data_IF_300644863901
#
_entry.id   IF_300644863901
#
_cell.length_a   1.000
_cell.length_b   1.000
_cell.length_c   1.000
_cell.angle_alpha   90.00
_cell.angle_beta   90.00
_cell.angle_gamma   90.00
#
_symmetry.space_group_name_H-M   'P 1'
#
loop_
_entity.id
_entity.type
_entity.pdbx_description
1 polymer ?
#
# COMPACT_ATOMS: atom_id res chain seq x y z
N UNK A 1 -16.86 10.19 30.67
CA UNK A 1 -17.11 11.38 30.70
C UNK A 1 -15.70 12.04 31.21
N UNK A 2 -15.76 13.41 30.78
CA UNK A 2 -13.91 14.07 31.75
C UNK A 2 -13.53 13.99 32.79
N UNK A 3 -14.92 13.65 33.20
CA UNK A 3 -15.09 13.42 35.09
C UNK A 3 -14.25 12.00 35.50
N UNK A 4 -13.67 11.11 34.67
CA UNK A 4 -13.52 9.39 34.67
C UNK A 4 -14.59 8.59 35.29
N UNK A 5 -16.43 9.22 35.00
CA UNK A 5 -17.39 8.42 35.39
C UNK A 5 -17.73 7.56 34.19
N UNK A 6 -17.66 5.97 34.98
CA UNK A 6 -18.37 5.24 34.27
C UNK A 6 -19.30 5.23 33.57
N UNK A 7 -20.25 4.99 32.83
CA UNK A 7 -21.20 5.11 32.43
C UNK A 7 -21.71 3.61 32.32
N UNK A 8 -21.39 2.74 31.87
CA UNK A 8 -21.74 1.42 31.94
C UNK A 8 -19.99 0.57 32.09
N UNK A 9 -20.61 -0.46 32.47
CA UNK A 9 -19.48 -1.45 32.53
C UNK A 9 -19.93 -2.74 32.48
N UNK A 10 -19.46 -4.49 32.10
CA UNK A 10 -19.42 -5.54 32.21
C UNK A 10 -18.21 -5.81 32.86
N UNK A 11 -18.10 -6.58 33.51
CA UNK A 11 -17.15 -7.98 33.54
C UNK A 11 -15.32 -6.89 34.20
N UNK A 12 -15.53 -5.85 34.37
CA UNK A 12 -14.42 -4.50 34.40
C UNK A 12 -13.09 -5.20 34.78
N UNK A 13 -13.28 -6.37 35.60
CA UNK A 13 -12.23 -6.51 36.28
C UNK A 13 -11.51 -8.27 35.72
N UNK A 14 -12.24 -8.53 34.53
CA UNK A 14 -12.17 -9.72 33.91
C UNK A 14 -10.86 -9.90 32.49
N UNK A 15 -9.67 -10.22 33.03
CA UNK A 15 -8.98 -10.65 31.80
C UNK A 15 -9.55 -10.68 30.34
N UNK A 16 -9.61 -9.85 29.65
CA UNK A 16 -9.75 -9.92 28.06
C UNK A 16 -9.33 -9.81 27.39
N UNK A 17 -8.93 -10.60 26.06
CA UNK A 17 -7.73 -10.10 24.62
C UNK A 17 -8.61 -9.16 24.23
N UNK A 18 -8.18 -8.63 24.04
CA UNK A 18 -8.45 -6.90 23.23
C UNK A 18 -8.76 -7.40 21.57
N UNK A 19 -8.59 -8.59 20.84
CA UNK A 19 -8.19 -8.44 19.53
C UNK A 19 -7.84 -7.12 18.91
N UNK A 20 -9.16 -6.77 18.00
CA UNK A 20 -8.86 -5.45 16.97
C UNK A 20 -9.27 -4.72 17.31
N UNK A 21 -9.95 -4.53 18.66
CA UNK A 21 -10.28 -3.22 19.36
C UNK A 21 -8.59 -2.45 20.11
N UNK A 22 -8.08 -3.42 20.26
CA UNK A 22 -6.03 -2.57 20.55
C UNK A 22 -6.14 -1.26 19.04
N UNK A 23 -6.65 -1.55 17.99
CA UNK A 23 -6.69 -0.63 16.71
C UNK A 23 -7.19 0.83 17.13
N UNK A 24 -8.09 0.75 18.31
CA UNK A 24 -8.71 2.11 18.73
C UNK A 24 -7.11 3.06 19.30
N UNK A 25 -6.80 2.35 20.37
CA UNK A 25 -5.63 2.88 20.66
C UNK A 25 -4.51 2.90 20.18
N UNK A 26 -4.26 1.98 19.71
CA UNK A 26 -3.14 2.37 17.72
C UNK A 26 -3.30 3.97 17.40
N UNK A 27 -4.59 3.89 16.42
CA UNK A 27 -5.16 4.93 15.89
C UNK A 27 -4.91 6.22 16.54
N UNK A 28 -5.23 6.26 17.66
CA UNK A 28 -5.68 7.12 18.67
C UNK A 28 -4.53 8.17 18.95
N UNK A 29 -3.69 7.38 19.46
CA UNK A 29 -1.67 7.40 19.82
C UNK A 29 -1.44 8.17 17.79
N UNK A 30 -1.11 7.24 17.04
CA UNK A 30 -1.04 7.71 15.76
C UNK A 30 -1.15 9.44 15.43
N UNK A 31 -2.78 9.69 15.79
CA UNK A 31 -3.56 10.67 15.70
C UNK A 31 -2.62 11.84 16.38
N UNK A 32 -2.34 11.57 17.72
CA UNK A 32 -1.88 12.58 18.73
C UNK A 32 -0.75 12.61 17.96
N UNK A 33 0.12 12.13 18.08
CA UNK A 33 1.54 12.20 17.80
C UNK A 33 1.56 12.83 16.25
N UNK A 34 0.83 12.32 15.31
CA UNK A 34 1.27 12.74 13.94
C UNK A 34 0.20 13.98 13.53
N UNK A 35 -0.59 13.92 14.25
CA UNK A 35 -2.29 14.98 13.58
C UNK A 35 -3.10 14.39 12.85
N UNK A 36 -4.22 14.69 13.07
CA UNK A 36 -4.98 14.13 12.23
C UNK A 36 -5.61 14.06 10.90
N UNK A 37 -4.45 15.31 10.02
CA UNK A 37 -4.33 15.66 8.81
C UNK A 37 -3.13 15.20 8.16
N UNK A 38 -2.13 14.36 9.03
CA UNK A 38 -0.77 13.96 8.56
C UNK A 38 -1.29 13.35 7.08
N UNK A 39 -0.13 13.34 6.30
CA UNK A 39 -0.57 12.62 5.12
C UNK A 39 0.89 11.98 4.72
N UNK A 40 1.16 10.80 3.85
CA UNK A 40 2.07 10.22 3.56
C UNK A 40 2.00 10.88 1.87
N UNK A 41 3.17 11.33 0.96
CA UNK A 41 3.18 11.39 -0.52
C UNK A 41 3.68 10.36 -1.01
N UNK A 42 3.44 9.82 -2.26
CA UNK A 42 3.91 9.15 -3.14
C UNK A 42 4.25 10.52 -4.36
N UNK A 43 5.21 10.20 -4.70
CA UNK A 43 5.98 11.53 -5.64
C UNK A 43 6.50 10.58 -6.98
N UNK A 44 6.51 11.75 -7.82
CA UNK A 44 8.17 11.41 -9.14
C UNK A 44 8.82 12.53 -8.27
N UNK A 45 9.61 12.21 -8.51
CA UNK A 45 10.95 13.48 -8.27
C UNK A 45 12.06 13.41 -9.55
N UNK A 46 12.44 14.02 -9.62
CA UNK A 46 13.76 14.21 -10.40
C UNK A 46 14.44 15.66 -10.82
N UNK A 47 15.89 15.29 -11.88
CA UNK A 47 16.33 17.00 -11.66
C UNK A 47 16.61 16.98 -13.08
N UNK A 48 16.40 17.79 -14.25
CA UNK A 48 15.73 18.00 -15.47
C UNK A 48 14.96 19.02 -16.03
N UNK A 49 14.83 19.26 -16.99
CA UNK A 49 13.81 19.92 -17.64
C UNK A 49 12.89 18.97 -18.55
N UNK A 50 11.67 19.68 -19.11
CA UNK A 50 10.84 19.35 -20.07
C UNK A 50 11.28 19.79 -21.38
N UNK A 51 11.56 19.25 -22.41
CA UNK A 51 11.58 19.58 -24.15
C UNK A 51 10.31 20.18 -24.45
N UNK A 52 10.11 21.39 -24.50
CA UNK A 52 8.71 21.85 -25.02
C UNK A 52 8.01 21.35 -26.10
N UNK A 53 8.48 21.11 -27.16
CA UNK A 53 8.02 20.39 -28.51
C UNK A 53 7.78 19.17 -28.53
N UNK A 54 8.56 18.07 -27.37
CA UNK A 54 8.23 16.68 -27.45
C UNK A 54 7.66 15.94 -26.27
N UNK A 55 7.55 16.77 -25.60
CA UNK A 55 7.26 16.86 -23.88
C UNK A 55 8.19 15.62 -22.95
N UNK A 56 9.23 15.61 -23.70
CA UNK A 56 10.15 14.58 -23.24
C UNK A 56 10.64 15.04 -21.65
N UNK A 57 10.96 14.44 -20.86
CA UNK A 57 11.56 14.75 -19.91
C UNK A 57 13.22 14.53 -20.08
N UNK A 58 14.32 15.35 -20.12
CA UNK A 58 15.39 15.42 -20.09
C UNK A 58 16.08 15.42 -18.65
N UNK A 59 16.70 14.07 -18.02
CA UNK A 59 17.04 14.25 -16.73
C UNK A 59 16.48 12.93 -16.07
N UNK A 60 17.56 12.75 -14.75
CA UNK A 60 16.50 11.58 -14.01
C UNK A 60 15.47 11.54 -13.19
N UNK A 61 15.17 10.69 -13.18
CA UNK A 61 13.75 10.76 -12.24
C UNK A 61 13.43 8.85 -11.58
N UNK A 62 12.57 9.52 -10.50
CA UNK A 62 12.58 7.92 -9.50
C UNK A 62 10.78 8.43 -9.17
N UNK A 63 9.95 7.17 -9.12
CA UNK A 63 8.93 6.65 -8.35
C UNK A 63 9.35 7.06 -6.69
N UNK A 64 8.83 7.88 -5.97
CA UNK A 64 9.38 7.54 -4.23
C UNK A 64 8.11 7.21 -3.73
N UNK A 65 8.33 5.96 -2.62
CA UNK A 65 6.50 5.36 -2.26
C UNK A 65 7.29 5.98 -0.81
N UNK A 66 6.36 5.58 -0.26
CA UNK A 66 6.35 6.14 1.57
C UNK A 66 5.50 5.07 2.37
N UNK A 67 4.72 3.71 1.74
CA UNK A 67 4.25 2.78 2.37
C UNK A 67 2.58 2.69 2.40
N UNK A 68 2.28 3.61 1.56
CA UNK A 68 0.75 4.13 1.09
C UNK A 68 -0.19 2.80 0.82
N UNK A 69 -0.58 1.81 1.81
CA UNK A 69 -1.04 1.05 1.74
C UNK A 69 -2.50 1.62 0.70
N UNK A 70 -3.18 2.51 0.71
CA UNK A 70 -4.05 2.68 -0.61
C UNK A 70 -3.81 2.57 -1.57
N UNK A 71 -2.68 3.09 -2.06
CA UNK A 71 -2.08 3.30 -3.47
C UNK A 71 -2.47 2.16 -4.28
N UNK A 72 -2.59 2.11 -5.15
CA UNK A 72 -3.16 1.31 -6.29
C UNK A 72 -4.49 0.05 -5.61
N UNK A 73 -5.48 0.43 -4.41
CA UNK A 73 -5.97 -0.73 -4.32
C UNK A 73 -6.94 -1.10 -5.25
N UNK A 74 -7.28 -2.64 -5.20
CA UNK A 74 -8.46 -3.06 -5.83
C UNK A 74 -9.48 -2.72 -5.81
N UNK A 75 -10.28 -1.98 -5.36
CA UNK A 75 -11.28 -1.20 -4.94
C UNK A 75 -11.11 -0.28 -5.76
N UNK A 76 -10.53 0.65 -5.80
CA UNK A 76 -9.94 1.68 -6.80
C UNK A 76 -10.59 3.27 -5.75
N UNK A 77 -10.49 2.87 -4.12
CA UNK A 77 -10.65 3.56 -3.30
C UNK A 77 -9.26 4.13 -2.93
N UNK A 78 -8.68 4.97 -3.63
CA UNK A 78 -7.25 5.69 -2.96
C UNK A 78 -6.65 6.26 -4.43
N UNK A 79 -5.62 6.93 -3.69
CA UNK A 79 -4.62 6.87 -4.54
C UNK A 79 -4.45 6.12 -6.11
N UNK A 80 -3.95 6.40 -7.13
CA UNK A 80 -3.75 5.88 -8.08
C UNK A 80 -2.52 6.37 -9.20
N UNK A 81 -2.00 5.35 -9.50
CA UNK A 81 -0.31 5.74 -10.16
C UNK A 81 -0.98 6.56 -11.53
N UNK A 82 -2.16 6.37 -12.50
CA UNK A 82 -2.41 7.19 -13.06
C UNK A 82 -2.83 8.55 -13.02
N UNK A 83 -3.32 8.86 -11.22
CA UNK A 83 -3.03 10.46 -11.36
C UNK A 83 -1.94 11.46 -11.11
N UNK A 84 -0.85 10.56 -10.92
CA UNK A 84 0.75 11.04 -11.26
C UNK A 84 0.91 11.21 -12.28
N UNK A 85 0.74 9.98 -13.54
CA UNK A 85 0.70 10.39 -14.82
C UNK A 85 -0.23 11.44 -15.40
N UNK A 86 -1.23 11.64 -14.84
CA UNK A 86 -2.38 13.00 -15.36
C UNK A 86 -1.90 14.33 -14.67
N UNK A 87 -1.30 14.23 -13.58
CA UNK A 87 -0.38 15.32 -13.15
C UNK A 87 0.86 15.28 -13.37
N UNK A 88 1.89 14.89 -14.42
CA UNK A 88 3.02 15.28 -14.88
C UNK A 88 2.58 15.24 -16.30
N UNK A 89 1.31 14.72 -17.49
CA UNK A 89 1.03 15.65 -18.48
C UNK A 89 0.54 16.69 -18.38
N UNK A 90 0.10 17.30 -17.14
CA UNK A 90 -0.33 18.36 -17.23
C UNK A 90 0.28 19.74 -16.75
N UNK A 91 1.84 19.14 -16.04
CA UNK A 91 2.70 19.56 -16.57
C UNK A 91 3.43 19.84 -18.02
N UNK A 92 2.94 19.05 -18.42
CA UNK A 92 3.93 18.95 -20.40
C UNK A 92 4.71 18.02 -20.82
N UNK A 93 5.07 16.69 -19.19
CA UNK A 93 5.76 15.83 -19.24
C UNK A 93 4.99 14.74 -19.73
N UNK A 94 4.89 14.39 -21.23
CA UNK A 94 4.18 13.44 -21.81
C UNK A 94 5.27 12.20 -21.83
N UNK A 95 6.60 12.20 -21.92
CA UNK A 95 7.82 10.59 -22.01
C UNK A 95 8.89 11.10 -20.74
N UNK A 96 8.82 9.88 -20.32
CA UNK A 96 9.89 9.70 -19.35
C UNK A 96 10.85 8.75 -19.74
N UNK A 97 12.10 9.19 -19.86
CA UNK A 97 13.04 8.01 -20.54
C UNK A 97 14.13 7.73 -19.07
N UNK A 98 14.32 5.93 -19.81
CA UNK A 98 15.11 5.53 -18.98
C UNK A 98 14.41 4.41 -17.86
N UNK A 99 15.20 3.85 -17.43
CA UNK A 99 14.65 2.65 -16.22
C UNK A 99 13.50 3.53 -15.43
N UNK A 100 12.56 2.89 -15.12
CA UNK A 100 11.85 3.00 -14.05
C UNK A 100 12.88 2.41 -12.25
N UNK A 101 12.95 3.99 -11.93
CA UNK A 101 13.43 3.43 -10.76
C UNK A 101 12.22 3.80 -9.81
N UNK A 102 12.30 2.93 -8.98
CA UNK A 102 11.73 2.98 -7.32
C UNK A 102 12.31 3.15 -6.16
N UNK A 103 11.99 3.92 -5.48
CA UNK A 103 12.52 4.07 -4.54
C UNK A 103 11.48 4.71 -2.70
N UNK A 104 12.87 4.21 -1.75
CA UNK A 104 11.51 4.43 -0.15
C UNK A 104 12.08 6.08 -0.52
N UNK A 105 11.30 6.86 0.13
CA UNK A 105 11.21 8.25 0.87
C UNK A 105 11.67 7.64 2.26
N UNK A 106 11.39 7.33 3.09
CA UNK A 106 11.95 6.77 4.38
C UNK A 106 11.19 5.60 4.90
N UNK A 107 12.39 5.04 5.56
CA UNK A 107 12.45 3.23 6.25
C UNK A 107 12.93 2.37 5.24
N UNK A 108 13.02 1.34 5.43
CA UNK A 108 13.42 0.67 4.68
C UNK A 108 12.40 0.05 3.39
N UNK A 109 13.07 0.00 2.28
CA UNK A 109 12.37 -0.33 1.16
C UNK A 109 11.34 -1.82 0.84
N UNK A 110 11.96 -2.84 1.23
CA UNK A 110 12.26 -4.21 1.34
C UNK A 110 10.54 -4.78 2.11
N UNK A 111 9.75 -5.02 1.79
CA UNK A 111 8.55 -5.41 2.91
C UNK A 111 8.94 -7.10 3.22
N UNK A 112 8.71 -6.29 4.61
CA UNK A 112 9.29 -7.74 5.65
C UNK A 112 7.93 -8.32 6.19
N UNK A 113 7.91 -9.81 6.47
CA UNK A 113 6.86 -9.65 7.00
C UNK A 113 7.08 -9.85 8.88
N UNK A 114 6.93 -9.10 9.79
CA UNK A 114 7.42 -8.67 11.23
C UNK A 114 7.31 -10.13 12.38
N UNK A 115 8.65 -10.08 12.55
CA UNK A 115 9.00 -12.03 12.99
C UNK A 115 8.32 -11.80 14.18
N UNK A 116 7.87 -10.64 15.39
CA UNK A 116 7.23 -10.99 16.18
C UNK A 116 5.78 -11.45 15.97
N UNK A 117 5.32 -11.71 14.48
CA UNK A 117 4.05 -11.97 14.18
C UNK A 117 3.95 -13.41 14.06
N UNK A 118 3.06 -14.56 14.25
CA UNK A 118 2.65 -15.58 14.37
C UNK A 118 2.88 -16.24 12.84
N UNK A 119 4.01 -17.66 13.20
CA UNK A 119 4.06 -17.64 11.50
C UNK A 119 2.95 -18.25 10.57
N UNK A 120 1.99 -18.64 11.66
CA UNK A 120 0.75 -19.48 11.19
C UNK A 120 0.29 -18.14 10.20
N UNK A 121 0.62 -16.56 10.18
CA UNK A 121 0.04 -15.50 9.65
C UNK A 121 -0.13 -15.30 8.32
N UNK A 122 1.40 -15.87 7.92
CA UNK A 122 2.38 -15.89 6.59
C UNK A 122 1.79 -16.60 5.50
N UNK A 123 0.99 -15.14 4.26
CA UNK A 123 0.54 -15.76 3.49
C UNK A 123 -0.98 -15.49 3.26
N UNK A 124 -1.31 -14.64 4.40
CA UNK A 124 -2.55 -14.09 5.30
C UNK A 124 -2.89 -13.02 4.52
N UNK A 125 -4.49 -12.75 3.70
CA UNK A 125 -4.52 -11.66 3.25
C UNK A 125 -4.50 -9.81 4.35
N UNK A 126 -4.59 -10.44 5.69
CA UNK A 126 -5.09 -9.98 6.69
C UNK A 126 -3.49 -9.54 7.57
N UNK A 127 -2.58 -10.16 7.15
CA UNK A 127 -0.71 -9.98 7.21
C UNK A 127 0.09 -9.92 6.53
N UNK A 128 -0.39 -9.00 4.93
CA UNK A 128 0.78 -9.12 3.86
C UNK A 128 2.03 -8.59 4.71
N UNK A 129 3.43 -8.76 3.74
CA UNK A 129 4.37 -7.73 4.59
C UNK A 129 4.57 -6.44 4.26
N UNK A 130 5.09 -5.89 5.02
CA UNK A 130 4.92 -4.27 4.70
C UNK A 130 6.51 -3.69 4.71
N UNK A 131 6.44 -2.99 4.10
CA UNK A 131 7.20 -1.95 3.74
C UNK A 131 7.50 -0.29 3.14
N UNK A 132 8.28 0.36 2.85
CA UNK A 132 7.91 1.82 2.15
C UNK A 132 7.50 1.32 0.53
N UNK A 133 8.02 0.46 0.18
CA UNK A 133 7.70 0.00 -1.45
C UNK A 133 5.78 -0.33 -1.19
N UNK A 134 5.19 -0.07 -1.43
CA UNK A 134 3.63 -0.72 -0.79
C UNK A 134 3.25 -0.12 -2.31
N UNK A 135 2.32 -1.39 -2.91
CA UNK A 135 1.20 -1.60 -3.97
C UNK A 135 0.40 -2.43 -3.80
N UNK A 136 -0.49 -2.16 -3.94
CA UNK A 136 -1.63 -2.98 -4.18
C UNK A 136 -1.90 -4.19 -2.75
N UNK A 137 -1.55 -2.86 -1.91
CA UNK A 137 -2.01 -3.70 -0.10
C UNK A 137 -0.92 -5.12 0.09
N UNK A 138 0.58 -5.06 -1.02
CA UNK A 138 1.50 -6.26 -0.99
C UNK A 138 0.38 -7.91 -1.23
N UNK A 139 -0.65 -7.44 -1.73
CA UNK A 139 -0.94 -8.69 -2.15
C UNK A 139 -1.10 -9.24 -3.58
N UNK A 140 -1.37 -10.46 -4.07
CA UNK A 140 -1.89 -10.97 -5.61
C UNK A 140 -2.88 -11.58 -5.13
N UNK A 141 -4.43 -11.31 -6.07
CA UNK A 141 -5.10 -12.34 -5.56
C UNK A 141 -5.19 -13.30 -6.98
N UNK A 142 -5.27 -14.16 -7.03
CA UNK A 142 -5.57 -15.13 -8.19
C UNK A 142 -7.07 -15.80 -8.49
N UNK A 143 -7.71 -15.67 -9.08
CA UNK A 143 -8.71 -16.69 -9.70
C UNK A 143 -8.05 -18.29 -10.35
N UNK A 144 -8.98 -18.80 -9.32
CA UNK A 144 -8.19 -20.58 -10.22
C UNK A 144 -9.57 -21.25 -10.78
N UNK A 145 -9.70 -21.73 -11.57
CA UNK A 145 -10.74 -22.99 -11.88
C UNK A 145 -9.80 -24.23 -12.24
N UNK A 146 -10.53 -25.31 -11.36
CA UNK A 146 -10.27 -26.14 -11.30
C UNK A 146 -9.68 -27.14 -13.00
N UNK A 147 -8.79 -28.12 -12.94
CA UNK A 147 -8.54 -28.97 -13.93
C UNK A 147 -9.90 -29.78 -14.59
N UNK A 148 -10.21 -29.74 -15.95
CA UNK A 148 -10.98 -30.75 -16.24
C UNK A 148 -11.12 -32.44 -15.86
N UNK A 149 -10.15 -32.86 -15.05
CA UNK A 149 -10.13 -34.29 -14.39
C UNK A 149 -9.48 -33.98 -12.76
N UNK A 150 -9.74 -35.41 -12.29
CA UNK A 150 -8.48 -35.06 -11.21
C UNK A 150 -7.25 -35.40 -11.56
N UNK A 151 -6.32 -34.34 -10.80
CA UNK A 151 -5.00 -34.05 -11.15
C UNK A 151 -4.41 -33.51 -12.14
N UNK A 152 -5.86 -32.74 -13.31
CA UNK A 152 -5.31 -31.94 -14.25
C UNK A 152 -5.26 -30.58 -13.75
N UNK A 153 -4.04 -30.51 -14.37
CA UNK A 153 -3.91 -28.57 -13.24
C UNK A 153 -4.43 -27.74 -13.50
N UNK A 154 -4.65 -27.01 -12.39
CA UNK A 154 -5.54 -25.82 -12.45
C UNK A 154 -5.22 -24.58 -13.24
N UNK A 155 -6.30 -23.86 -13.71
CA UNK A 155 -5.77 -22.52 -14.85
C UNK A 155 -6.42 -21.35 -14.08
N UNK A 156 -5.36 -20.48 -13.84
CA UNK A 156 -5.35 -19.02 -13.63
C UNK A 156 -6.56 -18.60 -14.64
N UNK A 157 -7.54 -18.13 -13.90
CA UNK A 157 -8.89 -17.08 -15.02
C UNK A 157 -8.46 -15.75 -14.69
N UNK A 158 -8.17 -15.28 -13.71
CA UNK A 158 -8.10 -13.88 -13.28
C UNK A 158 -6.92 -13.58 -12.20
N UNK A 159 -6.68 -12.70 -12.22
CA UNK A 159 -5.01 -11.71 -11.41
C UNK A 159 -5.46 -10.13 -10.79
N UNK A 160 -5.42 -9.83 -9.41
CA UNK A 160 -5.36 -8.78 -9.24
C UNK A 160 -4.22 -8.41 -8.63
N UNK A 161 -3.17 -7.63 -8.64
CA UNK A 161 -3.18 -6.68 -10.02
C UNK A 161 -2.80 -7.91 -11.69
N UNK A 162 -3.69 -6.92 -12.60
CA UNK A 162 -3.09 -7.78 -14.03
C UNK A 162 -1.82 -7.67 -13.98
N UNK A 163 -0.88 -8.86 -15.23
CA UNK A 163 0.20 -8.93 -15.84
C UNK A 163 0.88 -9.34 -14.42
N UNK A 164 0.81 -10.06 -13.14
CA UNK A 164 1.70 -10.41 -12.20
C UNK A 164 2.16 -12.37 -12.47
N UNK A 165 1.41 -12.75 -13.60
CA UNK A 165 1.52 -14.61 -13.84
C UNK A 165 2.50 -14.61 -14.79
N UNK A 166 2.81 -13.37 -15.59
CA UNK A 166 3.73 -13.73 -17.05
C UNK A 166 5.07 -14.33 -16.88
#
# INVERSE_FOLDING_TARGET
DQTGRIFWSVAEDQPLLPASTVKLFTTGFARSELGGNARVATRVVGTGSVDPFTGQWMGTWALELNGDLSLERATRQGPQLADLARQLSAKGIKHLQGPLVVRSADGPADATFPAFWASRHRGRLFAPPYGAITLHENTVEFTVRPGSKSGARPVVIGESPRGVSQ
#
